data_IF_178307844622
#
_entry.id   IF_178307844622
#
_cell.length_a   1.000
_cell.length_b   1.000
_cell.length_c   1.000
_cell.angle_alpha   90.00
_cell.angle_beta   90.00
_cell.angle_gamma   90.00
#
_symmetry.space_group_name_H-M   'P 1'
#
loop_
_entity.id
_entity.type
_entity.pdbx_description
1 polymer ?
#
# COMPACT_ATOMS: atom_id res chain seq x y z
N UNK A 1 23.40 -11.01 -7.61
CA UNK A 1 23.94 -9.87 -6.54
C UNK A 1 23.77 -8.70 -6.83
N UNK A 2 23.96 -7.71 -8.00
CA UNK A 2 23.74 -6.92 -8.16
C UNK A 2 22.49 -6.02 -8.23
N UNK A 3 21.54 -6.92 -8.88
CA UNK A 3 19.95 -6.45 -9.03
C UNK A 3 19.50 -6.40 -7.58
N UNK A 4 19.65 -7.49 -6.58
CA UNK A 4 18.96 -7.41 -5.61
C UNK A 4 19.18 -6.44 -4.25
N UNK A 5 20.95 -5.80 -4.29
CA UNK A 5 21.09 -4.59 -3.66
C UNK A 5 20.25 -3.55 -4.37
N UNK A 6 20.17 -3.04 -5.68
CA UNK A 6 19.65 -2.33 -6.20
C UNK A 6 17.92 -2.09 -5.96
N UNK A 7 17.53 -3.19 -5.80
CA UNK A 7 16.33 -3.48 -5.16
C UNK A 7 16.13 -3.06 -3.53
N UNK A 8 16.78 -3.60 -3.32
CA UNK A 8 17.11 -3.44 -1.58
C UNK A 8 17.10 -2.12 -1.36
N UNK A 9 18.19 -0.91 -2.30
CA UNK A 9 18.30 0.11 -2.02
C UNK A 9 17.20 0.98 -2.90
N UNK A 10 16.32 0.98 -3.50
CA UNK A 10 14.99 1.52 -4.02
C UNK A 10 14.14 1.25 -2.59
N UNK A 11 13.42 0.06 -2.19
CA UNK A 11 12.60 -0.15 -1.21
C UNK A 11 12.84 0.70 0.15
N UNK A 12 14.47 0.58 0.52
CA UNK A 12 14.59 1.19 1.58
C UNK A 12 15.94 2.08 1.99
N UNK A 13 16.12 2.71 1.06
CA UNK A 13 16.76 4.18 0.90
C UNK A 13 15.53 5.22 0.89
N UNK A 14 15.91 6.14 1.13
CA UNK A 14 15.32 7.58 1.03
C UNK A 14 15.43 8.73 -0.08
N UNK A 15 15.67 8.02 -1.08
CA UNK A 15 16.31 8.63 -2.48
C UNK A 15 14.72 9.67 -3.46
N UNK A 16 15.47 10.86 -3.07
CA UNK A 16 14.04 11.72 -4.09
C UNK A 16 14.27 11.49 -5.41
N UNK A 17 15.92 11.49 -6.08
CA UNK A 17 15.93 10.87 -7.63
C UNK A 17 15.01 9.39 -8.26
N UNK A 18 15.08 8.79 -6.97
CA UNK A 18 14.74 7.35 -7.50
C UNK A 18 12.91 7.86 -7.19
N UNK A 19 12.55 8.60 -6.52
CA UNK A 19 11.05 8.83 -6.11
C UNK A 19 10.30 9.94 -7.81
N UNK A 20 11.33 10.48 -7.71
CA UNK A 20 11.13 11.26 -9.15
C UNK A 20 11.14 10.73 -10.53
N UNK A 21 12.26 9.64 -10.35
CA UNK A 21 12.37 8.68 -11.75
C UNK A 21 10.81 8.19 -11.69
N UNK A 22 10.54 7.11 -10.65
CA UNK A 22 9.34 5.99 -10.87
C UNK A 22 8.06 6.94 -10.04
N UNK A 23 7.97 7.67 -9.95
CA UNK A 23 6.35 8.44 -9.48
C UNK A 23 5.04 7.86 -10.55
N UNK A 24 5.55 8.55 -11.48
CA UNK A 24 4.40 8.63 -12.82
C UNK A 24 4.05 7.00 -13.16
N UNK A 25 5.42 6.00 -13.42
CA UNK A 25 4.93 4.63 -13.39
C UNK A 25 4.52 3.67 -12.22
N UNK A 26 4.19 4.38 -10.75
CA UNK A 26 3.96 3.81 -9.98
C UNK A 26 2.79 4.44 -10.04
N UNK A 27 2.50 5.60 -10.07
CA UNK A 27 0.81 6.14 -10.41
C UNK A 27 -0.44 5.89 -11.25
N UNK A 28 0.47 5.21 -12.30
CA UNK A 28 -0.45 4.32 -13.69
C UNK A 28 0.08 3.22 -12.97
N UNK A 29 0.60 2.22 -12.33
CA UNK A 29 0.23 1.21 -12.07
C UNK A 29 -1.01 1.08 -10.75
N UNK A 30 -1.20 2.24 -10.22
CA UNK A 30 -1.72 2.21 -8.45
C UNK A 30 -3.04 2.88 -9.12
N UNK A 31 -3.52 4.01 -9.96
CA UNK A 31 -4.39 3.98 -10.31
C UNK A 31 -5.04 3.11 -11.17
N UNK A 32 -4.46 1.86 -12.44
CA UNK A 32 -4.94 0.76 -12.57
C UNK A 32 -5.31 -0.17 -11.98
N UNK A 33 -5.04 -0.21 -11.02
CA UNK A 33 -5.08 -1.63 -9.37
C UNK A 33 -6.45 -0.89 -8.91
N UNK A 34 -6.36 0.24 -8.22
CA UNK A 34 -7.59 0.64 -7.78
C UNK A 34 -8.55 0.80 -8.96
N UNK A 35 -8.92 1.06 -9.89
CA UNK A 35 -9.46 0.88 -11.10
C UNK A 35 -10.81 -0.73 -10.72
N UNK A 36 -9.55 -1.38 -11.07
CA UNK A 36 -9.62 -2.75 -10.92
C UNK A 36 -10.63 -3.68 -9.83
N UNK A 37 -10.14 -2.96 -8.61
CA UNK A 37 -10.55 -3.13 -7.51
C UNK A 37 -11.80 -2.56 -6.87
N UNK A 38 -12.00 -1.10 -7.28
CA UNK A 38 -13.06 0.02 -6.99
C UNK A 38 -14.24 -1.14 -8.22
N UNK A 39 -14.18 -1.31 -9.57
CA UNK A 39 -15.49 -1.60 -10.17
C UNK A 39 -16.26 -2.69 -9.26
N UNK A 40 -15.54 -3.26 -8.26
CA UNK A 40 -15.79 -4.74 -7.18
C UNK A 40 -16.60 -3.58 -5.94
N UNK A 41 -16.21 -3.12 -5.50
CA UNK A 41 -16.68 -2.25 -4.34
C UNK A 41 -17.60 -0.44 -4.43
N UNK A 42 -17.69 -0.15 -5.61
CA UNK A 42 -17.82 0.83 -6.15
C UNK A 42 -17.92 2.15 -4.88
N UNK A 43 -16.81 2.62 -4.43
CA UNK A 43 -16.69 3.49 -3.22
C UNK A 43 -16.25 4.49 -4.15
N UNK A 44 -16.77 5.81 -3.14
CA UNK A 44 -16.14 7.17 -3.75
C UNK A 44 -14.57 7.72 -3.25
N UNK A 45 -14.04 7.95 -3.92
CA UNK A 45 -12.39 8.75 -3.44
C UNK A 45 -12.46 10.33 -3.84
N UNK A 46 -11.60 10.89 -3.23
CA UNK A 46 -11.64 12.35 -3.59
C UNK A 46 -10.54 12.41 -4.34
N UNK A 47 -9.37 11.97 -4.11
CA UNK A 47 -7.79 11.97 -5.11
C UNK A 47 -7.22 10.88 -4.72
N UNK A 48 -6.04 10.20 -5.34
CA UNK A 48 -4.69 9.47 -5.44
C UNK A 48 -3.90 10.40 -5.40
N UNK A 49 -2.29 10.14 -4.60
CA UNK A 49 -1.22 10.86 -4.18
C UNK A 49 -0.40 9.52 -4.20
N UNK A 50 0.55 9.69 -4.78
CA UNK A 50 2.01 9.19 -4.63
C UNK A 50 2.75 10.03 -4.18
N UNK A 51 3.80 9.35 -3.12
CA UNK A 51 4.58 9.54 -2.36
C UNK A 51 5.76 9.26 -1.79
N UNK A 52 6.72 9.66 -1.49
CA UNK A 52 8.19 8.94 -1.00
C UNK A 52 8.04 8.91 0.77
N UNK A 53 7.25 8.31 1.31
CA UNK A 53 7.04 8.38 3.07
C UNK A 53 7.87 7.49 3.21
N UNK A 54 8.58 7.43 4.69
CA UNK A 54 10.23 6.67 5.51
C UNK A 54 9.36 5.53 6.37
N UNK A 55 7.88 6.01 6.53
CA UNK A 55 7.69 4.95 7.44
C UNK A 55 6.13 3.82 6.87
N UNK A 56 5.44 4.38 5.83
CA UNK A 56 3.94 3.91 5.77
C UNK A 56 4.25 3.33 4.17
N UNK A 57 3.21 2.57 3.80
CA UNK A 57 2.98 2.24 2.44
C UNK A 57 1.73 2.68 1.89
N UNK A 58 0.45 2.94 2.52
CA UNK A 58 -0.44 3.67 2.24
C UNK A 58 -1.33 4.22 3.45
N UNK A 59 -1.97 4.90 3.55
CA UNK A 59 -3.18 5.51 4.16
C UNK A 59 -4.40 6.49 3.51
N UNK A 60 -5.35 5.94 4.14
CA UNK A 60 -6.63 6.77 3.72
C UNK A 60 -6.85 8.00 4.56
N UNK A 61 -7.49 8.67 4.47
CA UNK A 61 -7.74 9.92 5.31
C UNK A 61 -9.11 10.23 5.36
N UNK A 62 -10.03 10.61 6.68
CA UNK A 62 -11.40 10.59 6.56
C UNK A 62 -11.80 11.45 5.85
N UNK A 63 -11.20 12.69 4.53
CA UNK A 63 -11.55 13.32 3.70
C UNK A 63 -11.53 12.35 2.39
N UNK A 64 -11.65 10.57 2.71
CA UNK A 64 -11.60 10.06 1.91
C UNK A 64 -10.55 10.40 0.42
N UNK A 65 -9.29 10.63 1.09
CA UNK A 65 -7.87 10.21 -0.03
C UNK A 65 -6.91 9.55 0.21
N UNK A 66 -6.67 9.06 -0.92
CA UNK A 66 -6.11 7.56 -0.23
C UNK A 66 -4.55 8.00 -0.92
N UNK A 67 -3.65 7.85 -0.60
CA UNK A 67 -1.75 8.40 -0.38
C UNK A 67 -1.45 6.38 -0.58
N UNK A 68 -0.20 6.94 -1.30
CA UNK A 68 0.47 5.59 -1.69
C UNK A 68 1.66 5.80 -1.62
N UNK A 69 2.81 4.82 -1.46
CA UNK A 69 4.44 4.93 -1.45
C UNK A 69 4.56 4.64 -3.21
N UNK A 70 5.72 4.77 -3.71
CA UNK A 70 5.50 4.90 -4.88
C UNK A 70 6.28 3.63 -5.02
N UNK A 71 7.23 2.77 -4.10
CA UNK A 71 7.85 2.06 -4.02
C UNK A 71 7.26 0.58 -3.48
N UNK A 72 5.75 0.83 -3.70
CA UNK A 72 4.41 -0.66 -4.08
C UNK A 72 4.89 -1.45 -5.67
N UNK A 73 5.47 -0.07 -6.38
CA UNK A 73 6.17 -0.74 -7.92
C UNK A 73 7.06 -1.22 -7.73
N UNK A 74 7.99 -1.76 -6.75
CA UNK A 74 8.71 -2.72 -6.45
C UNK A 74 8.40 -4.00 -5.74
N UNK A 75 7.30 -3.70 -5.18
CA UNK A 75 6.70 -4.66 -4.28
C UNK A 75 6.18 -6.02 -5.36
N UNK A 76 6.17 -7.52 -4.94
CA UNK A 76 5.39 -8.17 -5.68
C UNK A 76 4.21 -7.94 -5.84
N UNK A 77 3.19 -8.06 -6.88
CA UNK A 77 1.85 -8.13 -7.50
C UNK A 77 0.81 -8.16 -5.90
N UNK A 78 0.95 -9.39 -5.38
CA UNK A 78 0.57 -10.14 -4.26
C UNK A 78 0.53 -8.82 -2.98
N UNK A 79 1.30 -8.52 -3.14
CA UNK A 79 1.79 -7.56 -1.79
C UNK A 79 1.17 -6.17 -2.38
N UNK A 80 1.59 -4.96 -3.32
CA UNK A 80 1.27 -4.04 -4.03
C UNK A 80 -0.51 -4.28 -3.65
N UNK A 81 -1.30 -5.27 -4.47
CA UNK A 81 -2.34 -5.10 -4.37
C UNK A 81 -2.99 -5.32 -2.83
N UNK A 82 -2.65 -5.94 -2.40
CA UNK A 82 -3.42 -6.05 -0.64
C UNK A 82 -2.92 -4.87 -0.42
N UNK A 83 -2.26 -4.29 -0.59
CA UNK A 83 -1.83 -2.42 0.35
C UNK A 83 -3.11 -1.38 -0.13
N UNK A 84 -2.66 -1.88 -1.57
CA UNK A 84 -4.17 -0.86 -2.29
C UNK A 84 -5.49 -1.32 -1.85
N UNK A 85 -6.09 -2.52 -1.56
CA UNK A 85 -7.35 -2.84 -1.07
C UNK A 85 -7.89 -2.41 0.00
N UNK A 86 -6.58 -2.75 1.12
CA UNK A 86 -6.25 -2.05 2.44
C UNK A 86 -6.71 -0.76 2.75
N UNK A 87 -6.17 -0.36 1.88
CA UNK A 87 -6.63 1.32 1.80
C UNK A 87 -7.94 1.84 1.31
N UNK A 88 -8.08 1.51 -0.22
CA UNK A 88 -9.58 1.29 -0.42
C UNK A 88 -10.26 1.22 0.34
N UNK A 89 -10.62 -0.10 1.37
CA UNK A 89 -11.41 -0.16 2.01
C UNK A 89 -11.48 0.24 3.43
N UNK A 90 -10.50 1.29 3.80
CA UNK A 90 -11.19 2.72 4.44
C UNK A 90 -11.71 3.81 4.12
N UNK A 91 -12.14 3.58 3.22
CA UNK A 91 -12.97 4.63 2.13
C UNK A 91 -14.66 4.13 3.13
N UNK A 92 -14.40 2.76 3.13
CA UNK A 92 -15.84 2.57 3.79
C UNK A 92 -16.22 3.04 5.41
N UNK A 93 -14.65 1.70 5.78
CA UNK A 93 -14.52 1.72 7.33
C UNK A 93 -13.22 1.85 7.72
N UNK A 94 -13.33 3.02 8.73
CA UNK A 94 -11.93 3.74 8.96
C UNK A 94 -10.97 2.92 10.10
N UNK A 95 -11.57 2.34 10.72
CA UNK A 95 -11.12 1.41 11.93
C UNK A 95 -11.06 -0.18 10.52
N UNK A 96 -10.16 -1.00 12.02
CA UNK A 96 -10.13 -2.40 11.77
C UNK A 96 -10.99 -3.61 12.38
N UNK A 97 -12.34 -2.92 12.20
CA UNK A 97 -13.07 -4.07 12.36
C UNK A 97 -13.56 -5.30 11.77
N UNK A 98 -14.13 -6.10 12.36
CA UNK A 98 -14.60 -7.43 11.51
C UNK A 98 -14.95 -6.93 10.00
N UNK A 99 -16.03 -5.58 10.17
CA UNK A 99 -16.43 -5.29 8.53
C UNK A 99 -15.17 -4.76 7.89
N UNK A 100 -14.24 -4.22 8.29
CA UNK A 100 -13.16 -3.64 7.73
C UNK A 100 -12.25 -5.66 6.62
N UNK A 101 -12.10 -6.54 8.12
CA UNK A 101 -11.67 -7.19 7.18
C UNK A 101 -12.81 -8.35 6.71
N UNK A 102 -13.94 -8.07 6.38
CA UNK A 102 -14.63 -8.77 5.54
C UNK A 102 -14.71 -8.27 4.28
N UNK A 103 -14.31 -7.23 4.12
CA UNK A 103 -13.97 -6.09 2.99
C UNK A 103 -12.95 -6.61 1.90
N UNK A 104 -11.79 -6.69 3.15
CA UNK A 104 -10.31 -6.97 2.93
C UNK A 104 -10.65 -7.95 1.75
N UNK A 105 -11.07 -9.61 2.88
CA UNK A 105 -11.31 -10.99 2.52
C UNK A 105 -12.12 -10.86 1.16
N UNK A 106 -13.29 -10.26 0.73
CA UNK A 106 -13.98 -10.31 0.01
C UNK A 106 -12.71 -10.45 -1.81
N UNK A 107 -12.01 -10.17 -1.49
CA UNK A 107 -11.08 -9.91 -3.11
C UNK A 107 -9.75 -10.22 -2.30
N UNK A 108 -9.04 -10.39 -1.72
CA UNK A 108 -8.05 -10.82 -1.30
C UNK A 108 -8.20 -12.22 -0.38
N UNK A 109 -8.87 -13.17 -0.14
CA UNK A 109 -9.29 -14.24 0.48
C UNK A 109 -7.71 -14.32 1.47
N UNK A 110 -6.50 -14.78 1.02
CA UNK A 110 -5.01 -15.10 2.13
C UNK A 110 -4.95 -13.48 2.56
N UNK A 111 -5.16 -12.60 2.20
CA UNK A 111 -4.50 -11.30 3.34
C UNK A 111 -4.13 -12.04 4.24
N UNK A 112 -4.64 -12.91 5.89
CA UNK A 112 -3.57 -13.00 6.72
C UNK A 112 -2.35 -13.35 6.19
N UNK A 113 -1.96 -14.38 5.36
CA UNK A 113 -0.79 -14.61 5.04
C UNK A 113 0.13 -13.43 4.71
N UNK A 114 -0.58 -12.42 3.82
CA UNK A 114 0.25 -11.49 3.40
C UNK A 114 0.32 -10.46 4.25
N UNK A 115 -0.30 -10.42 5.52
CA UNK A 115 0.22 -9.65 6.94
C UNK A 115 0.85 -9.80 7.80
N UNK A 116 1.19 -11.39 7.70
CA UNK A 116 2.21 -12.32 8.25
C UNK A 116 3.45 -11.70 7.67
N UNK A 117 3.71 -11.73 6.54
CA UNK A 117 4.63 -11.39 5.50
C UNK A 117 5.04 -10.04 5.86
N UNK A 118 4.02 -9.12 5.88
CA UNK A 118 4.88 -7.93 6.24
C UNK A 118 4.33 -6.78 6.85
N UNK A 119 4.37 -8.11 8.58
CA UNK A 119 4.80 -7.73 10.22
C UNK A 119 6.79 -7.85 9.67
N UNK A 120 7.16 -8.83 9.22
CA UNK A 120 8.50 -9.20 9.03
C UNK A 120 9.30 -8.35 8.62
N UNK A 121 10.56 -7.77 9.51
CA UNK A 121 11.36 -6.63 9.17
C UNK A 121 12.51 -6.32 7.50
N UNK A 122 11.56 -7.48 7.02
CA UNK A 122 12.21 -7.28 5.18
C UNK A 122 11.65 -6.43 4.65
N UNK A 123 10.11 -6.18 5.45
CA UNK A 123 9.04 -5.03 4.64
C UNK A 123 9.41 -4.06 5.17
N UNK A 124 9.76 -3.54 6.16
CA UNK A 124 9.78 -2.17 7.07
C UNK A 124 10.50 -1.41 5.88
N UNK A 125 10.20 -0.43 5.63
CA UNK A 125 10.58 0.53 5.32
C UNK A 125 11.75 1.63 5.73
N UNK A 126 11.51 1.42 7.41
CA UNK A 126 12.26 2.05 8.19
C UNK A 126 12.40 1.71 10.18
N UNK A 127 13.01 1.57 10.56
CA UNK A 127 12.86 0.86 12.13
C UNK A 127 11.77 1.63 12.79
N UNK A 128 11.44 2.62 12.65
CA UNK A 128 10.03 3.42 12.65
C UNK A 128 8.88 3.67 11.85
N UNK A 129 8.97 2.23 10.71
CA UNK A 129 7.71 1.82 10.00
C UNK A 129 6.33 1.56 11.22
N UNK A 130 5.64 1.58 11.29
CA UNK A 130 3.99 1.49 11.26
C UNK A 130 3.84 0.53 10.62
N UNK A 131 3.54 -0.91 10.48
CA UNK A 131 3.21 -1.36 9.48
C UNK A 131 1.87 -1.31 8.80
N UNK A 132 1.35 -1.06 8.18
CA UNK A 132 -0.36 -0.93 7.45
C UNK A 132 -0.99 0.44 8.82
N UNK A 133 -0.62 0.56 9.89
CA UNK A 133 -1.70 0.81 10.77
C UNK A 133 -2.18 -0.15 11.63
N UNK A 134 -1.70 -1.49 11.43
CA UNK A 134 -2.39 -2.48 12.05
C UNK A 134 -2.49 -2.23 13.22
N UNK A 135 -2.04 -1.61 13.89
CA UNK A 135 -2.46 -2.09 15.61
C UNK A 135 -2.92 -1.12 16.59
N UNK A 136 -3.72 -0.19 15.78
CA UNK A 136 -4.95 0.70 16.44
C UNK A 136 -6.40 0.39 16.32
N UNK A 137 -6.66 -0.41 16.60
CA UNK A 137 -7.58 -0.97 18.05
C UNK A 137 -7.60 -1.39 18.81
#
# INVERSE_FOLDING_TARGET
MKKQIKLYNILFRNNKSNYLKHKEEASKLISERIDYYNNIYQFDFNRISIRNQRTRWGSCSSKKNLNFNYRLLFLSKRISDYIIVHELCHLKELNHSRKFWNLVAEVIPDYLDIRRDLRNKRFRLSRRSIGLGDNHT
#
